data_IF_663986284118
#
_entry.id   IF_663986284118
#
_cell.length_a   1.000
_cell.length_b   1.000
_cell.length_c   1.000
_cell.angle_alpha   90.00
_cell.angle_beta   90.00
_cell.angle_gamma   90.00
#
_symmetry.space_group_name_H-M   'P 1'
#
loop_
_entity.id
_entity.type
_entity.pdbx_description
1 polymer ?
#
# COMPACT_ATOMS: atom_id res chain seq x y z
N UNK A 1 49.79 -27.75 5.22
CA UNK A 1 49.50 -27.23 6.70
C UNK A 1 48.33 -26.46 6.86
N UNK A 2 47.56 -27.38 7.85
CA UNK A 2 46.10 -27.12 8.37
C UNK A 2 46.01 -26.14 9.04
N UNK A 3 45.41 -25.16 8.52
CA UNK A 3 45.19 -23.51 9.18
C UNK A 3 43.84 -23.97 10.38
N UNK A 4 44.41 -23.88 11.40
CA UNK A 4 43.28 -24.07 12.67
C UNK A 4 43.16 -22.87 13.40
N UNK A 5 41.89 -22.27 13.90
CA UNK A 5 41.81 -20.94 14.40
C UNK A 5 41.98 -21.32 15.91
N UNK A 6 42.95 -20.63 16.63
CA UNK A 6 43.58 -20.29 17.97
C UNK A 6 43.32 -19.18 18.67
N UNK A 7 42.80 -19.44 19.71
CA UNK A 7 42.09 -18.59 20.31
C UNK A 7 43.26 -18.09 21.53
N UNK A 8 43.68 -16.65 21.25
CA UNK A 8 44.64 -16.52 22.87
C UNK A 8 44.01 -15.78 23.94
N UNK A 9 43.92 -16.20 25.00
CA UNK A 9 43.30 -15.60 25.79
C UNK A 9 43.70 -15.04 27.42
N UNK A 10 44.06 -14.16 27.74
CA UNK A 10 44.87 -13.80 29.18
C UNK A 10 44.83 -11.83 29.10
N UNK A 11 45.54 -11.91 30.47
CA UNK A 11 46.29 -10.72 30.37
C UNK A 11 46.80 -9.88 30.37
N UNK A 12 47.62 -8.92 29.76
CA UNK A 12 48.67 -8.58 29.19
C UNK A 12 49.93 -9.24 30.34
N UNK A 13 51.14 -9.63 29.18
CA UNK A 13 51.81 -10.72 29.86
C UNK A 13 51.57 -11.98 30.39
N UNK A 14 50.12 -12.15 30.31
CA UNK A 14 49.79 -13.82 30.96
C UNK A 14 48.95 -14.45 29.82
N UNK A 15 49.32 -14.68 28.40
CA UNK A 15 48.32 -15.09 27.63
C UNK A 15 48.37 -16.95 27.24
N UNK A 16 47.04 -17.56 27.47
CA UNK A 16 47.28 -18.63 27.34
C UNK A 16 46.58 -19.37 25.90
N UNK A 17 46.94 -20.25 25.26
CA UNK A 17 46.27 -20.59 24.03
C UNK A 17 45.39 -21.61 24.15
N UNK A 18 44.17 -21.46 23.94
CA UNK A 18 43.27 -22.08 23.70
C UNK A 18 42.82 -22.97 22.65
N UNK A 19 43.72 -24.43 22.37
CA UNK A 19 43.70 -25.06 21.02
C UNK A 19 42.43 -25.67 20.63
N UNK A 20 41.09 -25.92 21.36
CA UNK A 20 40.28 -26.80 22.07
C UNK A 20 38.77 -25.74 20.86
N UNK A 21 38.81 -24.55 20.70
CA UNK A 21 37.90 -23.62 20.29
C UNK A 21 37.93 -24.32 18.96
N UNK A 22 38.23 -24.91 17.78
CA UNK A 22 37.79 -25.86 16.94
C UNK A 22 39.13 -26.77 16.58
N UNK A 23 38.59 -28.15 15.90
CA UNK A 23 39.14 -29.30 15.62
C UNK A 23 39.16 -29.32 14.03
N UNK A 24 38.57 -28.40 13.13
CA UNK A 24 37.95 -28.23 11.94
C UNK A 24 39.71 -27.33 11.50
N UNK A 25 40.05 -28.20 10.18
CA UNK A 25 40.74 -27.48 9.44
C UNK A 25 40.42 -25.98 8.56
N UNK A 26 41.00 -24.92 8.29
CA UNK A 26 41.02 -23.95 7.33
C UNK A 26 40.09 -23.05 7.45
N UNK A 27 40.07 -22.70 8.13
CA UNK A 27 39.67 -21.56 8.74
C UNK A 27 39.85 -19.78 8.71
N UNK A 28 39.38 -19.18 7.72
CA UNK A 28 39.81 -17.83 7.49
C UNK A 28 38.99 -16.69 8.09
N UNK A 29 39.61 -15.99 7.85
CA UNK A 29 38.94 -14.27 8.76
C UNK A 29 38.42 -14.39 9.78
N UNK A 30 38.81 -14.74 10.97
CA UNK A 30 37.57 -15.08 11.90
C UNK A 30 37.23 -13.67 12.32
N UNK A 31 36.09 -13.62 13.04
CA UNK A 31 35.51 -12.14 13.84
C UNK A 31 35.12 -13.20 15.17
N UNK A 32 35.69 -12.09 15.99
CA UNK A 32 34.94 -12.69 17.46
C UNK A 32 34.65 -11.44 18.37
N UNK A 33 33.85 -12.15 19.14
CA UNK A 33 33.35 -11.05 20.06
C UNK A 33 32.75 -11.72 21.55
N UNK A 34 32.38 -11.19 22.35
CA UNK A 34 32.61 -11.32 23.97
C UNK A 34 31.00 -10.99 24.50
N UNK A 35 30.38 -11.97 24.93
CA UNK A 35 28.89 -11.21 25.87
C UNK A 35 29.07 -10.74 27.03
N UNK A 36 28.18 -10.46 27.57
CA UNK A 36 28.05 -9.70 29.04
C UNK A 36 28.12 -10.60 30.12
N UNK A 37 28.31 -12.32 29.72
CA UNK A 37 28.45 -13.15 30.66
C UNK A 37 30.13 -13.51 30.36
N UNK A 38 30.95 -13.68 29.82
CA UNK A 38 32.15 -13.13 29.32
C UNK A 38 32.03 -14.68 28.38
N UNK A 39 31.09 -15.00 27.53
CA UNK A 39 30.78 -16.24 26.46
C UNK A 39 31.80 -15.65 25.18
N UNK A 40 32.61 -16.60 24.47
CA UNK A 40 33.73 -15.99 23.83
C UNK A 40 33.05 -16.33 22.49
N UNK A 41 32.43 -15.66 21.39
CA UNK A 41 31.61 -15.92 19.95
C UNK A 41 32.67 -16.14 18.94
N UNK A 42 32.74 -16.87 17.79
CA UNK A 42 33.33 -16.78 16.80
C UNK A 42 32.81 -17.09 15.61
N UNK A 43 33.07 -16.16 14.69
CA UNK A 43 32.56 -16.59 13.05
C UNK A 43 33.21 -16.75 12.63
N UNK A 44 33.76 -17.71 11.40
CA UNK A 44 35.13 -17.91 10.29
C UNK A 44 34.26 -18.51 9.18
N UNK A 45 35.60 -18.18 8.37
CA UNK A 45 34.69 -18.95 6.85
C UNK A 45 35.53 -20.17 6.66
N UNK A 46 34.80 -20.84 5.74
CA UNK A 46 35.51 -22.28 5.26
C UNK A 46 36.06 -22.11 3.87
N UNK A 47 37.13 -22.12 3.62
CA UNK A 47 37.38 -21.63 1.94
C UNK A 47 36.85 -22.44 0.87
N UNK A 48 37.03 -23.87 1.42
CA UNK A 48 36.49 -25.04 0.37
C UNK A 48 35.25 -25.57 0.03
N UNK A 49 34.04 -24.56 0.98
CA UNK A 49 32.63 -25.03 0.78
C UNK A 49 32.37 -23.36 0.99
N UNK A 50 32.86 -22.66 0.87
CA UNK A 50 32.23 -21.27 1.24
C UNK A 50 31.59 -21.08 2.08
N UNK A 51 31.47 -21.30 3.61
CA UNK A 51 30.54 -21.42 4.74
C UNK A 51 30.87 -20.77 5.55
N UNK A 52 30.21 -19.48 6.00
CA UNK A 52 30.36 -19.18 7.18
C UNK A 52 29.93 -19.68 8.10
N UNK A 53 30.91 -20.12 9.37
CA UNK A 53 30.51 -20.94 10.57
C UNK A 53 30.93 -20.13 12.23
N UNK A 54 29.60 -20.43 12.60
CA UNK A 54 29.59 -19.93 13.98
C UNK A 54 29.79 -21.03 15.47
N UNK A 55 30.58 -20.60 16.25
CA UNK A 55 30.31 -21.73 17.38
C UNK A 55 31.17 -20.92 18.57
N UNK A 56 30.67 -20.72 19.35
CA UNK A 56 30.58 -20.07 21.10
C UNK A 56 31.05 -21.18 22.61
N UNK A 57 31.64 -20.75 23.74
CA UNK A 57 31.78 -21.50 24.66
C UNK A 57 30.23 -20.64 25.64
N UNK A 58 29.37 -20.39 25.49
CA UNK A 58 28.16 -19.59 26.21
C UNK A 58 27.42 -20.80 27.28
N UNK A 59 27.94 -21.97 26.80
CA UNK A 59 27.70 -23.17 27.86
C UNK A 59 28.68 -23.72 28.73
N UNK A 60 29.62 -23.43 28.66
CA UNK A 60 30.77 -23.84 29.48
C UNK A 60 31.65 -24.60 28.82
N UNK A 61 31.76 -24.59 27.98
CA UNK A 61 32.20 -25.47 26.74
C UNK A 61 32.44 -24.98 25.65
N UNK A 62 33.28 -25.43 24.40
CA UNK A 62 32.81 -24.82 23.03
C UNK A 62 31.50 -25.93 22.19
N UNK A 63 30.93 -25.21 21.63
CA UNK A 63 30.46 -25.62 20.86
C UNK A 63 30.80 -26.22 19.43
N UNK A 64 30.36 -27.57 19.09
CA UNK A 64 30.86 -27.57 17.62
C UNK A 64 30.22 -26.61 16.71
N UNK A 65 30.83 -26.24 15.45
CA UNK A 65 30.87 -25.47 14.57
C UNK A 65 29.44 -25.27 13.90
N UNK A 66 29.00 -24.20 13.79
CA UNK A 66 27.76 -24.33 12.81
C UNK A 66 27.70 -23.68 11.65
N UNK A 67 27.32 -24.40 10.12
CA UNK A 67 27.37 -23.56 9.46
C UNK A 67 25.73 -22.49 9.85
N UNK A 68 26.30 -21.56 9.79
CA UNK A 68 25.45 -19.87 10.23
C UNK A 68 25.20 -19.44 8.50
N UNK A 69 26.10 -19.81 7.43
CA UNK A 69 25.12 -19.42 5.84
C UNK A 69 26.36 -20.32 5.22
N UNK A 70 25.57 -20.82 3.81
CA UNK A 70 26.16 -21.51 3.02
C UNK A 70 26.79 -20.88 2.17
N UNK A 71 26.60 -19.26 1.87
CA UNK A 71 26.97 -18.78 0.96
C UNK A 71 27.96 -17.38 1.29
N UNK A 72 28.43 -17.52 2.42
CA UNK A 72 29.05 -16.19 2.95
C UNK A 72 30.29 -16.53 4.07
N UNK A 73 31.15 -14.98 3.99
CA UNK A 73 32.04 -14.73 5.61
C UNK A 73 33.39 -14.42 4.74
N UNK A 74 32.98 -13.83 3.80
CA UNK A 74 34.94 -13.00 3.31
C UNK A 74 34.45 -11.92 4.04
N UNK A 75 35.64 -11.58 5.07
CA UNK A 75 35.71 -10.44 5.77
C UNK A 75 34.39 -9.95 7.04
N UNK A 76 34.27 -11.52 7.59
CA UNK A 76 33.37 -11.17 8.54
C UNK A 76 33.93 -10.39 9.76
N UNK A 77 33.07 -9.48 10.59
CA UNK A 77 33.24 -8.27 12.00
C UNK A 77 31.66 -9.13 12.60
N UNK A 78 32.17 -9.20 13.81
CA UNK A 78 30.86 -9.39 14.27
C UNK A 78 30.78 -8.21 16.09
N UNK A 79 29.56 -7.95 16.68
CA UNK A 79 29.54 -7.21 17.41
C UNK A 79 28.09 -7.99 18.25
N UNK A 80 28.00 -7.49 19.50
CA UNK A 80 27.39 -8.10 20.24
C UNK A 80 26.58 -7.30 20.90
N UNK A 81 25.30 -6.64 21.30
CA UNK A 81 24.13 -6.22 21.63
C UNK A 81 24.54 -6.03 23.30
N UNK A 82 23.43 -4.93 23.89
CA UNK A 82 23.07 -5.17 25.22
C UNK A 82 22.36 -6.41 25.71
N UNK A 83 22.05 -6.64 24.87
CA UNK A 83 20.80 -8.42 25.18
C UNK A 83 21.84 -9.60 24.48
N UNK A 84 22.86 -9.32 24.79
CA UNK A 84 23.82 -10.58 24.17
C UNK A 84 22.97 -10.86 22.28
N UNK A 85 22.43 -10.56 21.69
CA UNK A 85 22.60 -10.58 20.46
C UNK A 85 23.48 -10.46 19.54
N UNK A 86 24.28 -11.32 18.84
CA UNK A 86 25.42 -11.22 18.38
C UNK A 86 25.49 -11.34 16.60
N UNK A 87 25.26 -10.06 16.14
CA UNK A 87 25.11 -9.26 14.95
C UNK A 87 26.68 -9.80 13.80
N UNK A 88 26.71 -10.33 12.53
CA UNK A 88 27.97 -10.96 11.70
C UNK A 88 27.41 -10.19 10.54
N UNK A 89 28.54 -9.48 10.22
CA UNK A 89 28.48 -8.94 8.74
C UNK A 89 29.54 -9.19 8.01
N UNK A 90 29.38 -9.99 6.99
CA UNK A 90 29.94 -10.90 5.85
C UNK A 90 30.16 -10.38 4.94
N UNK A 91 31.13 -10.15 3.97
CA UNK A 91 30.98 -9.89 2.17
C UNK A 91 30.35 -11.24 1.65
N UNK A 92 29.05 -11.08 0.90
CA UNK A 92 28.35 -11.50 -0.31
C UNK A 92 28.86 -12.14 -1.46
N UNK A 93 30.12 -12.94 -1.94
CA UNK A 93 31.12 -13.20 -3.09
C UNK A 93 30.34 -13.32 -4.15
N UNK A 94 29.21 -13.22 -4.15
CA UNK A 94 28.65 -13.46 -5.66
C UNK A 94 27.23 -12.27 -5.95
N UNK A 95 27.40 -10.94 -4.94
CA UNK A 95 26.39 -10.06 -5.00
C UNK A 95 27.37 -8.77 -4.83
N UNK A 96 28.15 -8.85 -4.78
CA UNK A 96 29.13 -7.40 -4.41
C UNK A 96 28.41 -7.11 -3.18
N UNK A 97 27.47 -7.52 -2.19
CA UNK A 97 26.78 -6.96 -0.92
C UNK A 97 27.43 -7.50 0.33
N UNK A 98 27.11 -6.65 1.30
CA UNK A 98 27.05 -6.71 3.07
C UNK A 98 26.12 -7.94 3.11
N UNK A 99 26.29 -9.04 3.92
CA UNK A 99 25.11 -10.00 4.69
C UNK A 99 25.33 -9.62 6.03
N UNK A 100 23.91 -9.76 6.78
CA UNK A 100 24.02 -9.45 8.22
C UNK A 100 23.66 -10.67 8.69
N UNK A 101 24.14 -11.38 9.19
CA UNK A 101 23.40 -13.07 10.09
C UNK A 101 23.63 -12.70 11.78
N UNK A 102 22.38 -12.76 11.78
CA UNK A 102 22.76 -12.43 13.18
C UNK A 102 21.91 -13.64 14.28
N UNK A 103 22.78 -13.88 15.69
CA UNK A 103 22.18 -14.88 16.36
C UNK A 103 21.99 -14.32 17.66
N UNK A 104 21.14 -15.52 18.38
CA UNK A 104 20.77 -14.77 19.64
C UNK A 104 21.50 -15.39 20.53
N UNK A 105 22.25 -14.99 21.29
CA UNK A 105 23.12 -14.75 22.94
C UNK A 105 22.17 -14.94 23.98
N UNK A 106 21.78 -16.39 24.41
CA UNK A 106 21.39 -16.48 25.52
C UNK A 106 21.72 -18.11 25.72
N UNK A 107 23.06 -18.06 26.19
CA UNK A 107 23.68 -19.44 26.68
C UNK A 107 23.08 -21.12 26.22
N UNK A 108 21.88 -20.82 25.71
CA UNK A 108 20.81 -22.14 25.33
C UNK A 108 21.28 -22.43 24.07
N UNK A 109 22.17 -22.72 23.70
CA UNK A 109 22.31 -22.80 21.81
C UNK A 109 21.52 -21.47 20.73
N UNK A 110 22.05 -22.04 19.46
CA UNK A 110 21.85 -21.06 18.11
C UNK A 110 20.44 -21.14 18.52
N UNK A 111 19.69 -19.83 18.71
CA UNK A 111 18.24 -19.90 18.14
C UNK A 111 18.53 -18.66 17.14
N UNK A 112 18.21 -18.88 16.18
CA UNK A 112 18.45 -17.68 14.86
C UNK A 112 17.24 -16.54 15.39
N UNK A 113 17.81 -15.47 15.14
CA UNK A 113 16.95 -14.37 14.79
C UNK A 113 16.50 -14.50 13.48
N UNK A 114 15.44 -14.50 12.87
CA UNK A 114 14.73 -15.30 11.41
C UNK A 114 14.84 -13.37 11.02
N UNK A 115 15.42 -12.48 10.27
CA UNK A 115 15.67 -11.83 8.88
C UNK A 115 14.61 -11.88 7.96
N UNK A 116 13.92 -10.60 8.20
CA UNK A 116 12.54 -10.29 6.99
C UNK A 116 12.97 -9.41 6.09
N UNK A 117 13.03 -9.84 4.55
CA UNK A 117 13.31 -8.88 3.74
C UNK A 117 11.93 -9.05 2.54
N UNK A 118 11.47 -8.21 1.76
CA UNK A 118 10.69 -8.13 1.13
C UNK A 118 10.90 -7.44 0.05
N UNK A 119 10.54 -8.19 -1.24
CA UNK A 119 10.74 -7.51 -2.77
C UNK A 119 9.53 -8.18 -3.38
N UNK A 120 8.96 -7.19 -4.53
CA UNK A 120 9.28 -5.51 -4.32
C UNK A 120 9.27 -4.56 -3.07
N UNK A 121 10.03 -3.71 -3.18
CA UNK A 121 10.09 -2.58 -2.34
C UNK A 121 8.35 -2.40 -1.50
N UNK A 122 8.16 -2.14 -0.39
CA UNK A 122 7.19 -1.37 -0.22
C UNK A 122 7.20 0.11 -0.60
N UNK A 123 5.63 0.55 -1.15
CA UNK A 123 5.67 2.07 -0.96
C UNK A 123 5.68 3.07 -0.05
N UNK A 124 6.07 4.60 -0.84
CA UNK A 124 6.58 5.13 0.40
C UNK A 124 5.25 5.25 1.36
N UNK A 125 6.42 5.60 2.70
CA UNK A 125 5.22 5.28 4.12
C UNK A 125 5.13 4.65 4.66
N UNK A 126 5.33 3.41 4.28
CA UNK A 126 5.21 2.08 4.68
C UNK A 126 6.50 1.65 4.95
N UNK A 127 6.56 0.62 5.96
CA UNK A 127 8.16 0.62 6.52
C UNK A 127 7.89 -1.49 6.83
N UNK A 128 8.83 -2.21 6.55
CA UNK A 128 9.15 -3.69 7.86
C UNK A 128 9.71 -3.62 8.35
N UNK A 129 9.31 -3.84 9.82
CA UNK A 129 10.11 -4.23 10.66
C UNK A 129 10.89 -5.27 10.20
N UNK A 130 12.60 -5.59 9.79
CA UNK A 130 13.75 -6.73 9.33
C UNK A 130 13.59 -7.78 10.63
N UNK A 131 13.34 -7.19 11.62
CA UNK A 131 13.31 -8.53 12.88
C UNK A 131 12.02 -9.01 13.24
N UNK A 132 10.95 -8.62 13.11
CA UNK A 132 9.46 -8.93 13.24
C UNK A 132 8.50 -9.35 11.88
N UNK A 133 8.84 -8.62 10.86
CA UNK A 133 8.55 -9.02 9.94
C UNK A 133 7.19 -8.31 9.64
N UNK A 134 7.16 -7.55 11.13
CA UNK A 134 5.87 -6.01 11.19
C UNK A 134 6.34 -5.10 9.78
N UNK A 135 4.84 -5.16 9.22
CA UNK A 135 4.87 -3.66 8.23
C UNK A 135 3.59 -2.60 9.36
N UNK A 136 4.62 -1.81 9.43
CA UNK A 136 3.67 -0.43 9.68
C UNK A 136 3.98 1.34 8.72
N UNK A 137 3.41 1.88 9.43
CA UNK A 137 3.31 3.39 8.53
C UNK A 137 1.96 3.69 7.78
N UNK A 138 2.20 5.12 7.49
CA UNK A 138 0.94 5.83 6.44
C UNK A 138 1.36 5.95 5.00
N UNK A 139 0.51 4.92 4.01
CA UNK A 139 1.01 5.29 2.57
C UNK A 139 0.64 6.66 2.56
N UNK A 140 2.37 7.34 1.61
CA UNK A 140 2.11 8.89 1.33
C UNK A 140 1.87 8.81 -0.56
N UNK A 141 1.96 7.66 -1.47
CA UNK A 141 1.44 7.75 -2.50
C UNK A 141 0.46 6.53 -3.25
N UNK A 142 -0.18 6.43 -3.95
CA UNK A 142 -1.15 5.19 -4.54
C UNK A 142 -0.48 4.05 -5.01
N UNK A 143 -0.52 3.21 -5.45
CA UNK A 143 -0.23 2.03 -5.26
C UNK A 143 -1.01 1.00 -5.93
N UNK A 144 -0.73 0.57 -7.86
CA UNK A 144 -1.44 -0.56 -7.95
C UNK A 144 -1.03 -2.12 -7.23
N UNK A 145 -2.00 -3.00 -7.65
CA UNK A 145 -2.26 -3.78 -7.17
C UNK A 145 -1.27 -5.01 -7.05
N UNK A 146 -0.44 -4.87 -6.21
CA UNK A 146 1.42 -5.77 -6.58
C UNK A 146 1.69 -6.79 -5.85
N UNK A 147 1.95 -7.78 -6.11
CA UNK A 147 2.43 -8.75 -5.32
C UNK A 147 3.83 -8.81 -4.50
N UNK A 148 3.57 -8.56 -3.46
CA UNK A 148 5.10 -8.82 -2.64
C UNK A 148 5.62 -9.82 -1.71
N UNK A 149 6.71 -10.42 -2.12
CA UNK A 149 7.35 -11.08 -1.16
C UNK A 149 8.01 -11.42 -0.21
N UNK A 150 7.78 -11.60 1.02
CA UNK A 150 8.30 -11.36 1.92
C UNK A 150 8.69 -12.67 1.88
N UNK A 151 10.42 -12.94 2.15
CA UNK A 151 11.87 -13.79 2.80
C UNK A 151 12.24 -13.77 4.35
N UNK A 152 11.96 -14.43 4.85
CA UNK A 152 12.28 -15.22 5.85
C UNK A 152 13.71 -15.39 5.90
N UNK A 153 15.01 -15.37 6.38
CA UNK A 153 15.76 -16.19 6.42
C UNK A 153 16.32 -16.35 7.53
N UNK A 154 16.65 -17.43 8.43
CA UNK A 154 16.90 -17.86 10.17
C UNK A 154 18.09 -19.54 9.14
N UNK A 155 18.92 -18.68 10.44
CA UNK A 155 20.83 -20.22 9.80
C UNK A 155 21.11 -20.13 8.56
N UNK A 156 20.99 -19.75 7.38
CA UNK A 156 20.93 -19.87 5.91
C UNK A 156 19.54 -20.45 5.95
N UNK A 157 18.69 -21.23 6.18
CA UNK A 157 17.39 -21.64 5.36
C UNK A 157 16.43 -20.54 5.33
N UNK A 158 15.80 -20.31 4.03
CA UNK A 158 14.58 -19.87 3.67
C UNK A 158 13.29 -19.73 3.39
N UNK A 159 12.51 -19.32 4.00
CA UNK A 159 11.21 -19.18 3.88
C UNK A 159 10.40 -18.06 3.04
N UNK A 160 9.46 -18.08 2.49
CA UNK A 160 8.79 -17.02 1.57
C UNK A 160 7.29 -17.26 1.92
N UNK A 161 6.54 -16.18 2.21
CA UNK A 161 5.39 -15.83 2.40
C UNK A 161 4.71 -14.65 0.94
N UNK A 162 4.15 -14.74 0.60
CA UNK A 162 3.52 -13.34 -0.27
C UNK A 162 1.96 -12.72 0.10
N UNK A 163 1.77 -11.61 -0.19
CA UNK A 163 0.73 -10.61 -0.09
C UNK A 163 0.41 -9.48 -1.23
N UNK A 164 -0.96 -9.32 -1.44
CA UNK A 164 -0.47 -8.34 -2.34
C UNK A 164 -1.11 -6.98 -1.91
N UNK A 165 -0.97 -5.49 -2.25
CA UNK A 165 -0.95 -4.44 -1.59
C UNK A 165 -1.81 -3.96 -2.84
N UNK A 166 -2.59 -2.74 -2.50
CA UNK A 166 -3.45 -2.10 -3.39
C UNK A 166 -3.47 -0.84 -2.58
N UNK A 167 -3.38 0.57 -2.80
CA UNK A 167 -3.55 1.61 -2.05
C UNK A 167 -4.23 2.55 -2.86
N UNK A 168 -5.64 3.07 -2.75
CA UNK A 168 -6.72 3.95 -3.68
C UNK A 168 -6.17 4.83 -3.14
N UNK A 169 -6.78 5.69 -4.75
CA UNK A 169 -6.55 7.17 -4.71
C UNK A 169 -7.80 7.85 -4.71
N UNK A 170 -8.00 9.08 -5.20
CA UNK A 170 -9.14 10.26 -5.17
C UNK A 170 -9.86 9.12 -6.38
N UNK A 171 -11.41 10.01 -6.19
CA UNK A 171 -12.44 8.93 -7.32
C UNK A 171 -11.24 9.55 -8.85
N UNK A 172 -12.04 8.75 -9.74
CA UNK A 172 -11.62 8.71 -10.93
C UNK A 172 -12.33 9.71 -11.63
N UNK A 173 -12.51 9.78 -12.59
CA UNK A 173 -12.71 10.69 -13.14
C UNK A 173 -13.91 10.85 -14.03
N UNK A 174 -14.81 11.47 -14.06
CA UNK A 174 -16.27 11.40 -14.06
C UNK A 174 -16.91 12.69 -15.32
N UNK A 175 -18.18 12.21 -16.05
CA UNK A 175 -18.75 13.15 -16.72
C UNK A 175 -20.29 12.50 -16.70
N UNK A 176 -21.00 14.06 -17.31
CA UNK A 176 -22.24 13.66 -17.38
C UNK A 176 -22.84 14.14 -18.98
N UNK A 177 -23.62 13.73 -19.66
CA UNK A 177 -24.17 15.07 -20.54
C UNK A 177 -25.11 15.65 -20.32
N UNK A 178 -25.19 17.15 -21.09
CA UNK A 178 -25.69 18.03 -20.35
C UNK A 178 -27.49 17.79 -20.48
N UNK A 179 -27.98 18.42 -19.67
CA UNK A 179 -29.66 18.21 -18.94
C UNK A 179 -30.17 19.04 -20.19
N UNK A 180 -30.93 18.68 -20.90
CA UNK A 180 -32.34 19.89 -21.78
C UNK A 180 -33.75 19.41 -20.68
N UNK A 181 -34.35 19.89 -20.08
CA UNK A 181 -35.79 19.31 -19.24
C UNK A 181 -36.75 20.71 -19.87
N UNK A 182 -38.19 20.46 -19.64
CA UNK A 182 -39.24 21.06 -19.62
C UNK A 182 -39.70 21.15 -18.22
N UNK A 183 -40.09 22.52 -18.17
CA UNK A 183 -40.49 22.69 -16.61
C UNK A 183 -41.54 22.56 -16.52
N UNK A 184 -42.02 21.54 -15.36
CA UNK A 184 -43.10 20.54 -14.57
C UNK A 184 -42.83 19.03 -15.16
N UNK A 185 -41.60 18.74 -16.23
CA UNK A 185 -41.92 17.46 -16.83
C UNK A 185 -40.68 16.62 -16.00
N UNK A 186 -40.76 15.51 -15.67
CA UNK A 186 -39.74 14.59 -15.49
C UNK A 186 -38.68 14.76 -16.42
N UNK A 187 -37.37 15.15 -16.23
CA UNK A 187 -36.07 14.71 -17.10
C UNK A 187 -36.01 13.17 -16.92
N UNK A 188 -35.16 12.66 -18.09
CA UNK A 188 -34.69 11.56 -18.22
C UNK A 188 -33.45 11.02 -17.24
N UNK A 189 -33.21 10.22 -16.20
CA UNK A 189 -32.09 10.29 -15.20
C UNK A 189 -31.03 10.38 -15.82
N UNK A 190 -30.17 11.08 -15.13
CA UNK A 190 -28.50 11.24 -15.89
C UNK A 190 -27.66 9.92 -14.71
N UNK A 191 -27.04 9.41 -15.90
CA UNK A 191 -26.30 8.91 -14.74
C UNK A 191 -24.37 9.08 -15.60
N UNK A 192 -24.04 9.77 -13.99
CA UNK A 192 -22.78 9.60 -15.03
C UNK A 192 -21.40 8.63 -15.54
N UNK A 193 -20.95 8.94 -16.17
CA UNK A 193 -19.98 8.16 -17.10
C UNK A 193 -18.42 8.27 -15.84
N UNK A 194 -17.53 7.20 -16.16
CA UNK A 194 -16.58 6.90 -15.25
C UNK A 194 -15.85 6.55 -16.08
N UNK A 195 -13.74 7.36 -15.83
CA UNK A 195 -12.82 6.54 -16.37
C UNK A 195 -11.76 6.65 -15.17
N UNK A 196 -11.79 5.61 -15.11
CA UNK A 196 -11.42 4.74 -13.28
C UNK A 196 -9.71 4.82 -14.06
N UNK A 197 -8.80 5.15 -13.63
CA UNK A 197 -7.16 4.62 -13.49
C UNK A 197 -7.20 3.43 -12.15
N UNK A 198 -6.02 2.54 -12.80
CA UNK A 198 -5.97 1.59 -11.75
C UNK A 198 -5.63 1.28 -10.19
N UNK A 199 -5.62 2.68 -9.92
CA UNK A 199 -5.69 3.29 -8.61
C UNK A 199 -6.42 4.31 -7.90
N UNK A 200 -7.54 4.02 -8.92
CA UNK A 200 -9.45 5.15 -8.82
C UNK A 200 -9.66 4.40 -7.30
N UNK A 201 -10.17 5.06 -5.98
CA UNK A 201 -10.44 4.86 -5.01
C UNK A 201 -12.40 4.83 -5.04
N UNK A 202 -13.09 3.96 -4.85
CA UNK A 202 -14.18 4.10 -4.86
C UNK A 202 -15.24 5.66 -4.32
N UNK A 203 -16.11 6.05 -4.68
CA UNK A 203 -17.04 7.15 -4.50
C UNK A 203 -17.99 6.63 -3.40
N UNK A 204 -17.91 7.83 -2.30
CA UNK A 204 -18.57 7.40 -0.91
C UNK A 204 -19.57 8.71 -0.99
N UNK A 205 -19.58 9.98 -1.56
CA UNK A 205 -20.48 11.16 -1.88
C UNK A 205 -20.67 11.72 -3.27
N UNK A 206 -21.60 12.11 -3.15
CA UNK A 206 -21.66 13.22 -4.48
C UNK A 206 -22.01 14.63 -4.31
N UNK A 207 -21.89 15.79 -4.72
CA UNK A 207 -22.19 17.13 -4.41
C UNK A 207 -22.51 18.01 -5.87
N UNK A 208 -22.97 19.08 -5.70
CA UNK A 208 -23.24 19.91 -6.81
C UNK A 208 -23.14 21.26 -6.20
N UNK A 209 -22.49 22.12 -7.13
CA UNK A 209 -22.29 23.49 -6.48
C UNK A 209 -22.46 24.63 -7.76
N UNK A 210 -23.41 25.11 -8.29
CA UNK A 210 -24.54 25.50 -6.64
C UNK A 210 -24.82 24.55 -6.98
N UNK A 211 -26.32 24.32 -5.89
CA UNK A 211 -26.99 23.41 -6.06
C UNK A 211 -28.07 23.10 -7.13
N UNK A 212 -28.81 21.76 -7.30
CA UNK A 212 -28.77 22.04 -8.67
C UNK A 212 -30.58 22.37 -8.68
N UNK A 213 -31.07 22.82 -9.49
CA UNK A 213 -32.09 23.31 -10.09
C UNK A 213 -33.44 22.78 -8.90
N UNK A 214 -34.45 23.68 -8.38
CA UNK A 214 -35.66 22.94 -7.71
C UNK A 214 -36.25 22.27 -8.05
N UNK A 215 -36.15 20.91 -7.48
CA UNK A 215 -37.52 19.40 -8.64
C UNK A 215 -36.28 18.74 -8.90
N UNK A 216 -34.87 18.93 -8.92
CA UNK A 216 -33.95 18.27 -9.76
C UNK A 216 -33.26 17.83 -8.02
N UNK A 217 -32.72 16.19 -8.11
CA UNK A 217 -31.69 15.49 -7.34
C UNK A 217 -30.64 15.20 -7.89
N UNK A 218 -29.28 14.86 -7.11
CA UNK A 218 -28.13 13.39 -7.47
C UNK A 218 -28.59 12.64 -6.15
N UNK A 219 -28.20 11.19 -6.62
CA UNK A 219 -27.80 10.18 -6.01
C UNK A 219 -25.97 9.74 -5.45
N UNK A 220 -27.02 10.04 -4.05
CA UNK A 220 -25.59 10.09 -2.53
C UNK A 220 -24.61 8.95 -2.84
N UNK A 221 -25.08 7.69 -3.39
CA UNK A 221 -24.36 6.80 -3.77
C UNK A 221 -23.96 6.29 -5.23
N UNK A 222 -24.52 6.85 -5.94
CA UNK A 222 -24.42 6.69 -7.36
C UNK A 222 -24.15 7.78 -8.26
N UNK A 223 -24.47 9.17 -7.73
CA UNK A 223 -24.59 9.87 -8.62
C UNK A 223 -25.75 10.29 -9.71
N UNK A 224 -26.62 9.41 -10.27
CA UNK A 224 -27.58 9.76 -10.82
C UNK A 224 -28.66 11.06 -10.31
N UNK A 225 -28.50 11.70 -11.75
CA UNK A 225 -29.33 13.38 -11.65
C UNK A 225 -30.85 12.61 -11.78
N UNK A 226 -31.66 13.09 -10.96
CA UNK A 226 -33.03 12.66 -11.37
C UNK A 226 -34.15 14.05 -10.98
N UNK A 227 -35.87 13.92 -11.92
CA UNK A 227 -36.68 14.85 -11.03
C UNK A 227 -37.29 15.53 -12.00
N UNK A 228 -37.92 16.20 -11.56
CA UNK A 228 -39.23 17.26 -12.27
C UNK A 228 -38.68 18.82 -11.77
N UNK A 229 -38.03 19.53 -12.74
CA UNK A 229 -37.66 20.66 -12.59
C UNK A 229 -39.04 21.50 -12.33
N UNK A 230 -38.85 22.67 -11.05
CA UNK A 230 -40.08 23.22 -10.97
C UNK A 230 -39.36 25.00 -11.23
N UNK A 231 -38.29 25.08 -12.11
CA UNK A 231 -37.74 26.41 -12.83
C UNK A 231 -36.93 26.31 -13.59
N UNK A 232 -37.44 27.82 -14.39
CA UNK A 232 -37.37 27.78 -16.36
C UNK A 232 -35.98 28.24 -15.65
N UNK A 233 -34.81 27.43 -16.75
CA UNK A 233 -33.11 27.70 -16.63
C UNK A 233 -33.15 28.07 -18.11
N UNK A 234 -32.54 29.23 -18.40
CA UNK A 234 -31.94 29.41 -20.02
C UNK A 234 -31.23 28.90 -20.08
N UNK A 235 -29.61 28.13 -19.11
CA UNK A 235 -28.64 27.41 -19.16
C UNK A 235 -28.04 28.13 -17.93
N UNK A 236 -27.75 27.25 -17.49
CA UNK A 236 -27.19 27.05 -16.26
C UNK A 236 -25.97 26.10 -15.88
N UNK A 237 -24.66 26.67 -15.36
CA UNK A 237 -23.29 25.19 -15.53
C UNK A 237 -23.47 24.97 -13.81
N UNK A 238 -23.25 23.89 -14.04
CA UNK A 238 -23.31 23.01 -12.59
C UNK A 238 -21.73 22.19 -12.15
N UNK A 239 -21.20 22.68 -11.02
CA UNK A 239 -19.94 21.56 -10.95
C UNK A 239 -20.64 20.55 -10.26
N UNK A 240 -20.29 19.10 -10.77
CA UNK A 240 -20.74 18.22 -9.80
C UNK A 240 -19.39 17.58 -9.32
N UNK A 241 -19.70 17.23 -8.03
CA UNK A 241 -18.30 16.28 -7.59
C UNK A 241 -18.67 14.85 -6.96
N UNK A 242 -17.40 14.39 -6.99
CA UNK A 242 -17.39 12.72 -6.43
C UNK A 242 -16.62 12.77 -5.50
N UNK A 243 -16.84 12.57 -4.49
CA UNK A 243 -15.97 12.14 -3.25
C UNK A 243 -15.57 11.14 -2.74
N UNK A 244 -14.45 11.08 -1.87
CA UNK A 244 -14.18 9.88 -1.04
C UNK A 244 -13.35 10.63 0.05
N UNK A 245 -12.39 9.57 0.81
CA UNK A 245 -11.86 10.11 1.83
C UNK A 245 -10.18 10.79 1.71
N UNK A 246 -9.52 10.17 0.20
CA UNK A 246 -8.46 10.87 -0.06
C UNK A 246 -8.51 12.32 -0.57
N UNK A 247 -9.53 12.74 -1.62
CA UNK A 247 -10.18 13.86 -2.47
C UNK A 247 -11.16 13.74 -3.43
N UNK A 248 -11.50 14.47 -4.24
CA UNK A 248 -12.54 14.33 -4.99
C UNK A 248 -12.04 14.55 -7.03
N UNK A 249 -13.28 14.10 -7.27
CA UNK A 249 -12.92 14.75 -8.73
C UNK A 249 -14.46 15.67 -9.17
N UNK A 250 -14.41 16.16 -10.15
CA UNK A 250 -15.38 17.11 -10.39
C UNK A 250 -15.42 16.84 -12.19
N UNK A 251 -16.59 17.02 -12.39
CA UNK A 251 -17.01 18.14 -13.75
C UNK A 251 -17.67 19.00 -13.99
N UNK A 252 -17.98 19.62 -15.22
CA UNK A 252 -18.97 20.74 -15.13
C UNK A 252 -20.44 19.97 -16.03
N UNK A 253 -21.85 20.78 -15.63
CA UNK A 253 -22.61 20.43 -16.03
C UNK A 253 -23.40 21.10 -16.52
N UNK A 254 -23.88 21.39 -17.90
CA UNK A 254 -25.12 22.29 -18.33
C UNK A 254 -26.53 21.94 -18.04
N UNK A 255 -27.54 22.74 -17.51
CA UNK A 255 -28.92 22.48 -17.79
C UNK A 255 -29.45 23.48 -18.40
N UNK A 256 -30.30 23.24 -19.11
CA UNK A 256 -31.45 24.32 -19.36
C UNK A 256 -32.89 23.92 -19.04
N UNK A 257 -33.16 24.19 -18.78
CA UNK A 257 -35.26 24.20 -18.29
C UNK A 257 -36.03 24.76 -19.19
N UNK A 258 -36.56 24.52 -20.26
CA UNK A 258 -37.68 25.16 -20.95
C UNK A 258 -39.01 25.30 -20.41
N UNK A 259 -39.46 26.61 -20.90
CA UNK A 259 -41.21 26.45 -20.43
C UNK A 259 -42.12 25.33 -21.58
N UNK A 260 -42.95 24.74 -20.29
CA UNK A 260 -43.52 24.05 -21.12
C UNK A 260 -45.30 24.90 -22.44
N UNK A 261 -44.84 24.10 -23.43
CA UNK A 261 -45.88 24.91 -24.46
C UNK A 261 -46.84 24.70 -23.55
N UNK A 262 -48.06 25.93 -23.73
CA UNK A 262 -49.15 26.00 -23.73
C UNK A 262 -49.98 24.74 -24.04
N UNK A 263 -50.86 24.24 -23.37
CA UNK A 263 -52.03 23.09 -23.74
C UNK A 263 -52.87 23.41 -24.90
N UNK A 264 -53.45 22.30 -26.14
CA UNK A 264 -54.15 22.74 -26.79
C UNK A 264 -55.71 23.00 -26.31
N UNK A 265 -55.90 24.59 -26.57
CA UNK A 265 -57.42 24.98 -26.43
C UNK A 265 -58.36 24.66 -27.71
N UNK A 266 -59.80 24.56 -27.16
CA UNK A 266 -60.90 25.04 -28.40
C UNK A 266 -61.41 26.11 -27.90
N UNK A 267 -62.09 26.56 -29.02
CA UNK A 267 -63.37 27.44 -28.56
C UNK A 267 -64.66 26.36 -28.14
N UNK A 268 -65.86 27.12 -27.79
CA UNK A 268 -66.90 25.98 -27.63
C UNK A 268 -68.03 27.35 -27.69
N UNK A 269 -68.62 27.16 -29.14
CA UNK A 269 -68.88 26.31 -29.78
C UNK A 269 -67.24 26.44 -30.85
N UNK A 270 -66.77 25.75 -31.51
CA UNK A 270 -66.04 25.73 -32.50
C UNK A 270 -66.27 26.50 -33.34
N UNK A 271 -67.69 26.02 -34.51
CA UNK A 271 -68.43 27.21 -35.33
C UNK A 271 -69.47 28.30 -34.49
N UNK A 272 -69.61 29.16 -35.12
CA UNK A 272 -69.97 30.19 -34.55
C UNK A 272 -70.83 30.90 -36.26
N UNK A 273 -72.56 30.81 -35.88
CA UNK A 273 -73.13 31.21 -37.06
C UNK A 273 -73.92 32.85 -35.98
N UNK A 274 -73.42 33.84 -36.26
CA UNK A 274 -73.94 35.37 -36.33
C UNK A 274 -75.11 35.59 -37.21
N UNK A 275 -76.02 36.26 -36.57
CA UNK A 275 -76.77 36.68 -37.03
C UNK A 275 -76.66 38.72 -37.00
N UNK A 276 -76.61 39.57 -38.15
CA UNK A 276 -76.46 40.86 -38.10
C UNK A 276 -77.15 41.39 -37.34
N UNK A 277 -76.57 42.48 -36.23
CA UNK A 277 -76.68 43.43 -35.59
C UNK A 277 -77.63 42.38 -34.59
N UNK A 278 -77.55 41.13 -33.82
CA UNK A 278 -77.51 40.83 -32.72
C UNK A 278 -76.20 40.78 -32.11
N UNK A 279 -75.76 41.09 -31.12
CA UNK A 279 -75.02 41.20 -29.81
C UNK A 279 -74.70 39.22 -29.70
N UNK A 280 -73.32 39.25 -29.75
CA UNK A 280 -72.64 37.85 -29.66
C UNK A 280 -73.10 37.14 -28.39
N UNK A 281 -73.29 35.83 -28.33
CA UNK A 281 -73.42 35.48 -27.01
C UNK A 281 -71.28 34.92 -26.61
N UNK A 282 -71.03 35.54 -25.08
CA UNK A 282 -69.52 35.03 -25.29
C UNK A 282 -69.00 34.16 -25.57
N UNK A 283 -67.86 33.63 -26.74
CA UNK A 283 -67.66 32.49 -26.79
C UNK A 283 -65.98 32.42 -25.85
N UNK A 284 -66.44 31.00 -25.43
CA UNK A 284 -65.19 30.88 -23.96
C UNK A 284 -64.13 29.87 -24.59
N UNK A 285 -63.00 29.85 -24.08
CA UNK A 285 -61.92 28.96 -24.48
C UNK A 285 -62.19 27.50 -23.44
N UNK A 286 -61.24 26.42 -24.00
CA UNK A 286 -61.84 24.86 -23.23
C UNK A 286 -60.59 24.38 -22.87
N UNK A 287 -59.47 24.03 -22.28
CA UNK A 287 -58.44 23.27 -22.00
C UNK A 287 -58.85 22.05 -22.57
#
# INVERSE_FOLDING_TARGET
SSKRIYLHSGTPGSWFEDRNATTECCGHWPAVAVDSNDAVHIAYHIGSNKNLKYLTNASGSWSSPKVIDGYGGWGSVMEVDSNDDIFIASNAPNNNAIKLTTVKGSGQGLTAIPMFDISPPLPDGLTMNWRTGTISGTPTEVHVNTTHTVTVTALGLTTTATFTLYISGAPGSIAYADIIGTHHSPITPQVPTFTNTSTSGEITSWESDPMLPTGLNIGATNGTIWGTPSVIIAGGVYVIWANNSVGSSSTTLNITINAQAPGSFTYNPVDMDLTLNQAMTPNTVSP
#
